data_IF_170051343726
#
_entry.id   IF_170051343726
#
_cell.length_a   1.000
_cell.length_b   1.000
_cell.length_c   1.000
_cell.angle_alpha   90.00
_cell.angle_beta   90.00
_cell.angle_gamma   90.00
#
_symmetry.space_group_name_H-M   'P 1'
#
loop_
_entity.id
_entity.type
_entity.pdbx_description
1 polymer ?
#
# COMPACT_ATOMS: atom_id res chain seq x y z
N UNK A 1 -4.67 5.59 -6.98
CA UNK A 1 -3.28 5.71 -8.18
C UNK A 1 -2.83 6.60 -7.42
N UNK A 2 -1.70 6.39 -6.93
CA UNK A 2 -1.06 7.72 -6.04
C UNK A 2 -0.85 8.90 -6.41
N UNK A 3 -1.93 9.95 -5.34
CA UNK A 3 -1.44 11.44 -6.37
C UNK A 3 0.15 12.09 -6.05
N UNK A 4 0.85 12.68 -7.66
CA UNK A 4 1.95 13.47 -7.13
C UNK A 4 1.62 14.65 -5.93
N UNK A 5 0.51 14.87 -6.11
CA UNK A 5 0.85 16.64 -5.22
C UNK A 5 0.75 15.65 -3.68
N UNK A 6 -0.05 14.65 -3.07
CA UNK A 6 -0.06 13.71 -2.07
C UNK A 6 1.14 13.21 -1.81
N UNK A 7 2.07 12.97 -2.46
CA UNK A 7 3.28 12.36 -2.22
C UNK A 7 4.21 13.48 -2.03
N UNK A 8 4.46 14.78 -2.94
CA UNK A 8 4.69 16.10 -2.72
C UNK A 8 4.69 16.40 -1.20
N UNK A 9 3.51 16.47 -0.71
CA UNK A 9 3.10 16.96 0.32
C UNK A 9 3.86 16.83 1.55
N UNK A 10 3.49 14.95 1.45
CA UNK A 10 4.41 14.18 2.21
C UNK A 10 5.84 14.41 2.58
N UNK A 11 6.41 14.21 1.33
CA UNK A 11 8.04 14.15 1.18
C UNK A 11 8.14 15.61 1.63
N UNK A 12 7.46 16.78 1.79
CA UNK A 12 7.86 17.96 1.91
C UNK A 12 7.71 17.80 3.47
N UNK A 13 7.12 17.57 4.02
CA UNK A 13 6.43 17.45 5.70
C UNK A 13 7.89 16.44 6.14
N UNK A 14 8.08 15.24 5.78
CA UNK A 14 9.51 14.76 6.49
C UNK A 14 10.96 14.91 5.58
N UNK A 15 10.69 16.40 5.09
CA UNK A 15 12.08 16.86 4.88
C UNK A 15 12.51 16.55 4.09
N UNK A 16 12.04 15.43 3.12
CA UNK A 16 12.41 14.62 1.85
C UNK A 16 12.80 15.40 0.22
N UNK A 17 13.14 14.84 -0.70
CA UNK A 17 13.30 15.69 -1.93
C UNK A 17 11.73 15.80 -2.55
N UNK A 18 12.03 17.12 -2.93
CA UNK A 18 10.25 17.07 -4.05
C UNK A 18 10.09 17.48 -5.08
N UNK A 19 11.64 17.88 -5.96
CA UNK A 19 11.54 17.72 -7.45
C UNK A 19 10.99 16.55 -8.36
N UNK A 20 10.04 17.00 -9.46
CA UNK A 20 9.37 16.61 -9.83
C UNK A 20 9.82 14.96 -10.56
N UNK A 21 11.25 14.82 -10.57
CA UNK A 21 12.02 13.81 -11.03
C UNK A 21 11.62 12.61 -9.88
N UNK A 22 12.03 12.79 -8.70
CA UNK A 22 11.92 12.56 -7.57
C UNK A 22 11.08 11.79 -7.16
N UNK A 23 9.56 12.48 -7.30
CA UNK A 23 7.96 11.83 -7.44
C UNK A 23 7.90 11.19 -7.96
N UNK A 24 8.08 11.28 -9.86
CA UNK A 24 7.69 10.62 -10.53
C UNK A 24 8.22 8.68 -10.19
N UNK A 25 9.39 8.95 -9.90
CA UNK A 25 10.43 7.54 -9.40
C UNK A 25 9.63 6.61 -8.11
N UNK A 26 8.99 7.74 -7.03
CA UNK A 26 8.67 7.25 -5.94
C UNK A 26 7.13 6.57 -6.09
N UNK A 27 6.28 7.07 -7.42
CA UNK A 27 5.29 6.88 -7.48
C UNK A 27 4.92 5.58 -8.68
N UNK A 28 6.43 5.42 -9.66
CA UNK A 28 6.28 4.43 -10.10
C UNK A 28 6.78 3.15 -9.30
N UNK A 29 8.02 3.58 -8.52
CA UNK A 29 8.07 2.55 -7.16
C UNK A 29 7.10 1.96 -6.08
N UNK A 30 6.34 2.64 -6.24
CA UNK A 30 4.39 2.92 -4.98
C UNK A 30 3.93 1.65 -5.59
N UNK A 31 4.01 2.33 -7.22
CA UNK A 31 3.03 0.91 -8.33
C UNK A 31 3.10 -0.41 -8.40
N UNK A 32 5.32 -0.07 -8.14
CA UNK A 32 5.58 -1.78 -8.51
C UNK A 32 5.65 -2.49 -7.22
N UNK A 33 5.87 -1.71 -6.01
CA UNK A 33 5.26 -2.46 -4.79
C UNK A 33 4.43 -2.63 -4.45
N UNK A 34 3.10 -2.27 -4.34
CA UNK A 34 2.04 -2.74 -4.51
C UNK A 34 1.75 -3.85 -5.57
N UNK A 35 2.10 -3.54 -6.65
CA UNK A 35 1.70 -4.93 -7.48
C UNK A 35 2.12 -6.39 -7.02
N UNK A 36 3.80 -6.39 -6.99
CA UNK A 36 4.39 -7.32 -5.98
C UNK A 36 3.56 -7.80 -4.68
N UNK A 37 2.68 -7.03 -3.95
CA UNK A 37 2.09 -7.45 -3.01
C UNK A 37 0.71 -7.79 -3.32
N UNK A 38 0.10 -7.89 -4.50
CA UNK A 38 -1.28 -8.19 -4.76
C UNK A 38 -1.21 -9.50 -5.35
N UNK A 39 0.04 -9.91 -5.76
CA UNK A 39 0.01 -11.28 -6.41
C UNK A 39 0.54 -11.98 -5.27
N UNK A 40 0.92 -11.64 -4.18
CA UNK A 40 1.18 -12.39 -2.59
C UNK A 40 -0.18 -12.65 -2.01
N UNK A 41 -0.75 -11.58 -1.82
CA UNK A 41 -1.88 -11.53 -1.35
C UNK A 41 -3.19 -12.41 -2.19
N UNK A 42 -3.36 -12.30 -3.68
CA UNK A 42 -4.08 -12.82 -4.01
C UNK A 42 -3.92 -14.54 -4.33
N UNK A 43 -2.51 -15.17 -4.64
CA UNK A 43 -2.14 -16.13 -4.23
C UNK A 43 -2.84 -16.62 -3.13
N UNK A 44 -2.81 -16.15 -1.52
CA UNK A 44 -2.53 -16.35 -0.04
C UNK A 44 -4.40 -16.62 -0.46
N UNK A 45 -4.64 -15.94 -0.89
CA UNK A 45 -6.60 -15.47 -0.55
C UNK A 45 -7.08 -16.56 -1.39
N UNK A 46 -6.67 -16.94 -2.50
CA UNK A 46 -7.13 -17.92 -3.35
C UNK A 46 -6.66 -19.79 -2.69
N UNK A 47 -5.45 -19.61 -2.46
CA UNK A 47 -5.06 -20.54 -1.46
C UNK A 47 -6.08 -21.14 -0.29
N UNK A 48 -6.28 -19.89 0.77
CA UNK A 48 -7.63 -20.00 1.40
C UNK A 48 -8.78 -20.51 1.04
N UNK A 49 -9.41 -19.53 0.06
CA UNK A 49 -11.08 -20.43 -0.84
C UNK A 49 -10.55 -21.55 -0.81
N UNK A 50 -9.50 -22.55 -1.67
CA UNK A 50 -9.02 -23.94 -2.09
C UNK A 50 -9.54 -24.85 -0.86
N UNK A 51 -8.94 -24.03 0.33
CA UNK A 51 -9.04 -25.15 1.76
C UNK A 51 -9.92 -25.08 2.47
N UNK A 52 -10.81 -24.04 2.46
CA UNK A 52 -12.25 -23.87 2.53
C UNK A 52 -13.43 -24.87 2.02
N UNK A 53 -12.87 -24.96 0.61
CA UNK A 53 -13.63 -25.81 -0.58
C UNK A 53 -12.86 -27.23 -0.86
N UNK A 54 -13.00 -27.99 -0.09
CA UNK A 54 -12.07 -29.28 -0.23
C UNK A 54 -13.29 -29.94 -1.21
N UNK A 55 -13.29 -30.19 -2.68
CA UNK A 55 -14.22 -30.98 -3.23
C UNK A 55 -14.61 -30.27 -4.44
N UNK A 56 -14.02 -28.82 -5.08
CA UNK A 56 -13.75 -28.42 -6.46
C UNK A 56 -12.81 -29.14 -6.84
N UNK A 57 -13.42 -29.60 -8.03
CA UNK A 57 -12.59 -30.48 -9.27
C UNK A 57 -11.54 -29.47 -9.91
N UNK A 58 -10.94 -28.41 -8.62
CA UNK A 58 -8.98 -27.64 -8.89
C UNK A 58 -9.51 -26.50 -9.44
N UNK A 59 -10.90 -26.26 -9.98
CA UNK A 59 -11.71 -25.32 -10.43
C UNK A 59 -11.74 -23.62 -9.79
N UNK A 60 -11.29 -23.05 -10.13
CA UNK A 60 -11.79 -21.62 -9.01
C UNK A 60 -12.25 -20.70 -9.73
N UNK A 61 -13.84 -19.95 -9.37
CA UNK A 61 -14.52 -19.48 -10.13
C UNK A 61 -14.15 -18.15 -9.97
N UNK A 62 -14.27 -17.02 -11.58
CA UNK A 62 -13.65 -16.03 -11.89
C UNK A 62 -14.05 -14.90 -10.92
N UNK A 63 -15.00 -15.51 -10.52
CA UNK A 63 -15.50 -14.67 -9.06
C UNK A 63 -14.64 -14.33 -7.95
N UNK A 64 -14.35 -15.68 -7.99
CA UNK A 64 -13.59 -15.89 -6.09
C UNK A 64 -12.12 -15.15 -6.83
N UNK A 65 -11.70 -15.39 -7.69
CA UNK A 65 -10.19 -14.89 -8.95
C UNK A 65 -10.75 -13.05 -8.28
N UNK A 66 -11.58 -12.95 -8.79
CA UNK A 66 -11.90 -11.40 -9.15
C UNK A 66 -11.82 -10.40 -7.84
N UNK A 67 -12.46 -11.08 -6.68
CA UNK A 67 -12.55 -11.21 -5.48
C UNK A 67 -11.07 -11.16 -4.94
N UNK A 68 -10.24 -12.36 -4.83
CA UNK A 68 -9.10 -11.88 -4.58
C UNK A 68 -8.07 -11.13 -4.91
N UNK A 69 -8.41 -10.79 -5.98
CA UNK A 69 -7.89 -9.50 -6.75
C UNK A 69 -7.89 -8.18 -5.97
N UNK A 70 -9.35 -8.32 -5.64
CA UNK A 70 -9.99 -6.90 -5.43
C UNK A 70 -9.02 -6.71 -4.06
N UNK A 71 -9.13 -7.48 -2.94
CA UNK A 71 -8.93 -7.85 -1.49
C UNK A 71 -7.31 -7.51 -1.76
N UNK A 72 -6.76 -8.05 -2.25
CA UNK A 72 -5.36 -8.02 -2.31
C UNK A 72 -4.97 -6.44 -3.03
N UNK A 73 -5.63 -6.05 -3.86
CA UNK A 73 -5.08 -4.82 -4.34
C UNK A 73 -5.50 -3.85 -2.88
N UNK A 74 -6.32 -3.76 -2.20
CA UNK A 74 -6.80 -2.89 -1.43
C UNK A 74 -5.72 -3.10 -0.09
N UNK A 75 -5.69 -4.30 -0.10
CA UNK A 75 -4.23 -4.87 1.22
C UNK A 75 -3.28 -4.02 0.74
N UNK A 76 -2.86 -4.48 -0.40
CA UNK A 76 -1.20 -4.32 -0.59
C UNK A 76 -1.11 -2.40 -0.32
N UNK A 77 -2.33 -2.01 -1.28
CA UNK A 77 -2.05 -0.34 -1.30
C UNK A 77 -1.70 0.03 0.66
N UNK A 78 -3.05 -0.28 1.29
CA UNK A 78 -2.89 0.17 2.59
C UNK A 78 -1.95 -0.22 3.39
N UNK A 79 -1.27 -1.29 3.16
CA UNK A 79 -0.24 -1.51 3.60
C UNK A 79 1.47 -0.70 3.28
N UNK A 80 1.32 -0.51 2.27
CA UNK A 80 2.31 0.41 1.31
C UNK A 80 2.14 1.76 2.11
N UNK A 81 0.94 2.16 1.88
CA UNK A 81 0.70 3.24 1.99
C UNK A 81 0.90 3.81 3.65
N UNK A 82 0.63 2.99 4.18
CA UNK A 82 1.23 2.82 5.78
C UNK A 82 2.96 2.57 6.17
N UNK A 83 3.42 2.17 5.58
CA UNK A 83 4.85 2.24 5.75
C UNK A 83 5.48 3.13 4.97
N UNK A 84 5.57 3.92 3.86
CA UNK A 84 6.20 5.02 3.00
C UNK A 84 5.99 5.92 3.50
N UNK A 85 4.28 6.49 4.19
CA UNK A 85 3.62 7.25 3.88
C UNK A 85 3.27 7.95 5.41
N UNK A 86 2.20 7.31 5.84
CA UNK A 86 1.51 7.36 7.32
C UNK A 86 2.29 7.13 8.55
N UNK A 87 3.23 5.87 8.15
CA UNK A 87 4.00 5.82 9.66
C UNK A 87 5.10 6.55 9.49
N UNK A 88 5.64 7.31 8.93
CA UNK A 88 6.76 8.13 8.86
C UNK A 88 6.00 9.70 9.48
N UNK A 89 5.00 9.05 8.80
CA UNK A 89 4.24 10.69 9.41
C UNK A 89 3.97 11.04 10.96
N UNK A 90 3.39 9.36 11.11
CA UNK A 90 2.93 9.52 12.51
C UNK A 90 4.01 9.53 13.52
N UNK A 91 5.40 9.17 13.34
CA UNK A 91 6.58 9.14 14.12
C UNK A 91 7.12 10.57 13.70
N UNK A 92 7.18 11.05 12.48
CA UNK A 92 7.00 13.01 13.30
C UNK A 92 6.35 13.66 13.77
N UNK A 93 5.00 13.21 14.29
CA UNK A 93 3.73 13.72 14.38
C UNK A 93 4.55 13.66 16.13
N UNK A 94 4.98 12.58 16.60
CA UNK A 94 5.18 12.20 17.80
C UNK A 94 6.16 12.66 18.14
N UNK A 95 7.13 13.05 17.46
CA UNK A 95 8.70 14.02 17.50
C UNK A 95 8.15 15.27 17.80
N UNK A 96 7.38 15.80 16.76
CA UNK A 96 7.21 17.14 17.32
C UNK A 96 6.33 17.62 18.50
N UNK A 97 5.58 16.61 18.87
CA UNK A 97 4.65 16.87 20.15
C UNK A 97 5.27 16.18 21.45
N UNK A 98 6.49 15.40 21.45
CA UNK A 98 7.37 15.55 22.29
C UNK A 98 8.31 16.35 22.74
N UNK A 99 8.77 17.15 21.85
CA UNK A 99 9.34 18.32 21.95
C UNK A 99 8.65 19.70 22.04
N UNK A 100 7.19 19.73 22.46
CA UNK A 100 6.55 20.98 22.70
C UNK A 100 6.21 21.87 21.86
N UNK A 101 6.24 20.92 20.55
CA UNK A 101 5.68 21.61 19.44
C UNK A 101 4.36 21.20 19.11
N UNK A 102 3.72 22.33 18.84
CA UNK A 102 1.97 21.92 18.68
C UNK A 102 1.60 21.59 17.62
N UNK A 103 0.85 20.17 17.52
CA UNK A 103 1.12 19.51 16.42
C UNK A 103 0.07 20.21 15.15
N UNK A 104 -0.41 21.37 14.70
CA UNK A 104 -1.24 21.69 14.16
C UNK A 104 -0.77 22.59 12.92
#
# INVERSE_FOLDING_TARGET
>A
MLSPVTVRAVHKELGRPTDDATIATVREQFAEEVGSRIDLYATQLVNEWKAANPGGDGFIPGEVMGSSHGQALRRAEEEVMEEWFNGPIRTLMERKVARGIDGW
#
